data_IF_541733372810
#
_entry.id   IF_541733372810
#
_cell.length_a   1.000
_cell.length_b   1.000
_cell.length_c   1.000
_cell.angle_alpha   90.00
_cell.angle_beta   90.00
_cell.angle_gamma   90.00
#
_symmetry.space_group_name_H-M   'P 1'
#
loop_
_entity.id
_entity.type
_entity.pdbx_description
1 polymer ?
#
# COMPACT_ATOMS: atom_id res chain seq x y z
N UNK A 1 -53.78 -28.47 36.11
CA UNK A 1 -53.51 -27.29 36.64
C UNK A 1 -51.97 -27.83 36.92
N UNK A 2 -50.78 -27.09 36.41
CA UNK A 2 -49.78 -26.78 36.09
C UNK A 2 -48.58 -27.50 37.38
N UNK A 3 -47.16 -27.87 37.30
CA UNK A 3 -46.13 -27.34 36.41
C UNK A 3 -45.10 -28.10 36.35
N UNK A 4 -44.25 -28.06 35.82
CA UNK A 4 -42.47 -27.78 36.07
C UNK A 4 -41.59 -29.07 36.48
N UNK A 5 -40.45 -29.46 35.82
CA UNK A 5 -39.62 -29.68 36.19
C UNK A 5 -39.32 -31.23 35.67
N UNK A 6 -38.37 -32.12 35.46
CA UNK A 6 -37.00 -31.79 35.79
C UNK A 6 -35.86 -32.25 34.46
N UNK A 7 -34.74 -31.48 34.51
CA UNK A 7 -33.57 -32.11 34.38
C UNK A 7 -33.05 -33.03 33.27
N UNK A 8 -32.61 -32.68 32.26
CA UNK A 8 -31.04 -32.80 31.65
C UNK A 8 -30.50 -34.19 31.47
N UNK A 9 -30.80 -34.79 30.33
CA UNK A 9 -29.51 -35.58 29.81
C UNK A 9 -29.08 -35.10 28.58
N UNK A 10 -28.35 -34.22 28.22
CA UNK A 10 -27.52 -33.63 27.20
C UNK A 10 -26.55 -34.87 26.05
N UNK A 11 -27.72 -35.07 25.08
CA UNK A 11 -26.85 -35.46 23.71
C UNK A 11 -27.05 -34.01 22.87
N UNK A 12 -26.60 -32.69 22.53
CA UNK A 12 -26.76 -31.89 21.55
C UNK A 12 -27.30 -33.15 20.60
N UNK A 13 -28.05 -32.44 19.47
CA UNK A 13 -28.59 -33.39 18.29
C UNK A 13 -27.91 -32.69 17.63
N UNK A 14 -26.78 -33.67 17.28
CA UNK A 14 -25.71 -33.90 16.40
C UNK A 14 -26.03 -33.54 15.05
N UNK A 15 -26.39 -32.43 14.78
CA UNK A 15 -27.15 -32.02 13.17
C UNK A 15 -26.61 -33.44 12.15
N UNK A 16 -27.43 -34.25 11.85
CA UNK A 16 -26.76 -34.82 10.65
C UNK A 16 -26.65 -34.38 9.65
N UNK A 17 -25.11 -34.17 8.85
CA UNK A 17 -24.13 -34.10 8.01
C UNK A 17 -25.30 -32.79 6.94
N UNK A 18 -26.08 -33.87 6.83
CA UNK A 18 -27.54 -33.57 5.45
C UNK A 18 -28.31 -32.65 5.89
N UNK A 19 -28.39 -32.20 7.39
CA UNK A 19 -29.29 -31.21 7.63
C UNK A 19 -28.54 -29.58 8.19
N UNK A 20 -27.13 -29.75 7.70
CA UNK A 20 -26.27 -28.46 7.40
C UNK A 20 -26.68 -27.85 6.23
N UNK A 21 -27.43 -26.90 6.49
CA UNK A 21 -27.99 -25.68 5.42
C UNK A 21 -26.21 -25.23 4.59
N UNK A 22 -26.09 -25.91 3.30
CA UNK A 22 -25.04 -25.12 2.58
C UNK A 22 -23.71 -25.93 2.25
N UNK A 23 -23.76 -26.98 3.06
CA UNK A 23 -22.80 -28.21 2.67
C UNK A 23 -23.10 -29.38 1.82
N UNK A 24 -22.50 -29.56 0.82
CA UNK A 24 -22.43 -31.06 0.24
C UNK A 24 -22.31 -32.13 0.86
N UNK A 25 -23.23 -33.16 0.99
CA UNK A 25 -22.19 -34.37 1.61
C UNK A 25 -21.17 -34.86 1.08
N UNK A 26 -19.97 -34.73 2.10
CA UNK A 26 -18.51 -34.45 1.45
C UNK A 26 -17.68 -33.24 2.12
N UNK A 27 -18.55 -32.19 2.67
CA UNK A 27 -17.65 -31.48 3.27
C UNK A 27 -17.09 -30.17 1.96
N UNK A 28 -17.64 -30.53 1.19
CA UNK A 28 -17.57 -29.59 -0.38
C UNK A 28 -18.35 -27.90 -0.21
N UNK A 29 -17.78 -27.15 -0.37
CA UNK A 29 -18.90 -25.94 -1.16
C UNK A 29 -18.82 -25.72 -2.23
N UNK A 30 -19.91 -25.30 -3.31
CA UNK A 30 -19.84 -24.87 -3.94
C UNK A 30 -18.08 -24.01 -4.70
N UNK A 31 -17.81 -23.91 -5.69
CA UNK A 31 -16.64 -23.21 -6.10
C UNK A 31 -16.81 -21.71 -6.25
N UNK A 32 -17.06 -20.79 -5.36
CA UNK A 32 -17.79 -19.65 -5.29
C UNK A 32 -18.01 -19.57 -4.21
N UNK A 33 -18.32 -20.08 -2.51
CA UNK A 33 -18.29 -19.98 -1.44
C UNK A 33 -16.89 -19.90 -0.73
N UNK A 34 -16.21 -19.66 -0.47
CA UNK A 34 -14.26 -19.59 -0.55
C UNK A 34 -14.50 -18.00 -0.70
N UNK A 35 -14.11 -17.19 -0.27
CA UNK A 35 -13.45 -15.74 -1.03
C UNK A 35 -12.53 -16.24 -1.45
N UNK A 36 -12.23 -15.81 -2.57
CA UNK A 36 -11.00 -16.09 -2.98
C UNK A 36 -9.46 -15.69 -2.72
N UNK A 37 -8.56 -16.68 -2.40
CA UNK A 37 -7.63 -16.30 -1.67
C UNK A 37 -7.18 -15.01 -1.49
N UNK A 38 -6.94 -14.86 -0.13
CA UNK A 38 -6.68 -13.56 -0.09
C UNK A 38 -5.45 -12.67 0.24
N UNK A 39 -4.65 -13.29 -1.34
CA UNK A 39 -3.68 -12.52 -1.95
C UNK A 39 -4.29 -11.95 -3.20
N UNK A 40 -5.30 -11.83 -3.73
CA UNK A 40 -5.77 -11.40 -4.58
C UNK A 40 -5.34 -9.48 -4.07
N UNK A 41 -4.36 -9.18 -4.51
CA UNK A 41 -4.00 -7.81 -4.72
C UNK A 41 -4.82 -7.87 -6.12
N UNK A 42 -5.73 -6.89 -6.16
CA UNK A 42 -6.64 -6.60 -7.80
C UNK A 42 -5.54 -5.56 -8.04
N UNK A 43 -4.79 -5.48 -8.62
CA UNK A 43 -4.00 -4.53 -9.76
C UNK A 43 -4.83 -3.54 -9.89
N UNK A 44 -5.25 -2.59 -9.28
CA UNK A 44 -6.41 -1.82 -9.26
C UNK A 44 -6.72 -1.74 -11.38
N UNK A 45 -7.51 -1.91 -11.49
CA UNK A 45 -8.03 -2.19 -13.41
C UNK A 45 -7.71 -0.65 -13.17
N UNK A 46 -7.65 0.70 -12.61
CA UNK A 46 -7.50 1.74 -12.97
C UNK A 46 -6.44 2.03 -12.82
N UNK A 47 -5.54 1.39 -13.73
CA UNK A 47 -4.15 1.77 -14.13
C UNK A 47 -4.36 3.50 -13.88
N UNK A 48 -3.57 4.27 -13.49
CA UNK A 48 -3.05 5.87 -12.63
C UNK A 48 -2.98 5.96 -14.24
N UNK A 49 -3.59 7.32 -14.63
CA UNK A 49 -3.25 7.97 -15.91
C UNK A 49 -1.72 8.49 -15.89
N UNK A 50 -1.28 8.02 -16.95
CA UNK A 50 0.44 8.26 -17.05
C UNK A 50 0.79 10.07 -17.04
N UNK A 51 1.09 10.55 -16.01
CA UNK A 51 1.74 11.74 -16.43
C UNK A 51 1.38 12.33 -17.84
N UNK A 52 0.33 13.13 -17.86
CA UNK A 52 0.07 13.38 -19.51
C UNK A 52 1.30 14.38 -19.85
N UNK A 53 1.73 15.09 -19.19
CA UNK A 53 3.07 15.99 -19.03
C UNK A 53 4.29 15.48 -18.10
N UNK A 54 5.54 15.28 -18.50
CA UNK A 54 6.39 14.96 -18.39
C UNK A 54 7.67 15.99 -17.29
N UNK A 55 6.82 17.31 -17.56
CA UNK A 55 7.03 18.24 -16.34
C UNK A 55 5.79 18.91 -15.53
N UNK A 56 5.57 18.15 -14.53
CA UNK A 56 4.69 18.68 -13.55
C UNK A 56 5.34 19.65 -12.69
N UNK A 57 4.94 20.66 -12.08
CA UNK A 57 5.48 22.06 -11.58
C UNK A 57 6.14 21.68 -10.75
N UNK A 58 6.26 20.50 -10.20
CA UNK A 58 6.61 20.19 -8.74
C UNK A 58 8.54 19.73 -9.37
N UNK A 59 8.43 19.23 -10.61
CA UNK A 59 9.53 18.67 -11.31
C UNK A 59 10.47 20.30 -11.76
N UNK A 60 9.78 21.37 -12.30
CA UNK A 60 10.53 22.63 -12.81
C UNK A 60 10.55 23.36 -11.58
N UNK A 61 10.25 23.10 -10.27
CA UNK A 61 10.21 23.98 -9.19
C UNK A 61 11.78 23.20 -8.74
N UNK A 62 11.98 21.83 -9.06
CA UNK A 62 13.10 21.39 -8.37
C UNK A 62 14.23 21.28 -8.79
N UNK A 63 14.11 21.30 -10.63
CA UNK A 63 14.77 21.78 -11.20
C UNK A 63 15.75 22.80 -10.91
N UNK A 64 14.91 24.01 -10.35
CA UNK A 64 15.16 25.55 -10.68
C UNK A 64 15.82 25.33 -8.91
N UNK A 65 15.54 24.82 -8.21
CA UNK A 65 16.29 24.57 -6.86
C UNK A 65 17.56 24.27 -7.12
N UNK A 66 17.57 23.10 -7.45
CA UNK A 66 18.74 21.99 -8.12
C UNK A 66 19.51 23.15 -8.52
N UNK A 67 19.50 24.16 -9.83
CA UNK A 67 20.33 25.04 -10.54
C UNK A 67 20.84 26.11 -9.55
N UNK A 68 20.09 26.75 -8.53
CA UNK A 68 20.28 27.37 -7.79
C UNK A 68 21.62 26.97 -6.95
N UNK A 69 21.34 26.14 -6.40
CA UNK A 69 22.28 25.61 -5.17
C UNK A 69 23.88 25.41 -6.39
N UNK A 70 23.29 24.61 -7.44
CA UNK A 70 24.31 24.30 -8.35
C UNK A 70 25.29 25.86 -8.73
N UNK A 71 24.29 26.95 -9.00
CA UNK A 71 25.16 28.48 -9.18
C UNK A 71 25.95 28.58 -7.80
N UNK A 72 25.20 28.30 -6.64
CA UNK A 72 25.89 28.92 -5.07
C UNK A 72 27.09 27.93 -5.22
N UNK A 73 27.22 26.85 -5.03
CA UNK A 73 28.39 25.86 -4.91
C UNK A 73 29.37 26.67 -6.00
N UNK A 74 28.53 26.99 -7.58
CA UNK A 74 30.24 27.20 -8.70
C UNK A 74 30.75 28.75 -8.23
N UNK A 75 29.96 29.50 -7.66
CA UNK A 75 30.52 30.99 -6.66
C UNK A 75 31.21 30.40 -5.91
N UNK A 76 31.13 29.78 -4.27
CA UNK A 76 31.79 29.12 -3.77
C UNK A 76 32.89 28.50 -4.15
N UNK A 77 33.14 27.74 -5.31
CA UNK A 77 33.99 27.31 -5.53
C UNK A 77 35.24 27.80 -6.45
N UNK A 78 34.71 28.80 -7.27
CA UNK A 78 35.65 29.95 -8.16
C UNK A 78 36.15 30.77 -6.93
N UNK A 79 35.40 31.34 -6.39
CA UNK A 79 36.11 32.59 -5.16
C UNK A 79 37.25 31.48 -4.71
N UNK A 80 36.60 30.30 -3.83
CA UNK A 80 37.83 29.92 -3.06
C UNK A 80 39.10 29.81 -3.82
N UNK A 81 39.03 28.89 -5.23
CA UNK A 81 39.74 28.52 -6.04
C UNK A 81 40.66 30.05 -6.18
N UNK A 82 40.21 31.11 -6.23
CA UNK A 82 40.75 32.52 -6.75
C UNK A 82 41.79 32.76 -5.58
N UNK A 83 41.19 32.42 -4.31
CA UNK A 83 41.54 32.28 -3.10
C UNK A 83 43.05 31.93 -3.05
N UNK A 84 42.73 30.60 -2.96
CA UNK A 84 43.79 29.59 -3.04
C UNK A 84 44.79 29.72 -3.50
N UNK A 85 44.45 29.95 -5.01
CA UNK A 85 45.75 30.55 -6.03
C UNK A 85 46.14 31.78 -5.96
N UNK A 86 46.08 32.04 -4.70
CA UNK A 86 46.77 33.44 -4.75
C UNK A 86 46.88 34.85 -5.53
N UNK A 87 45.38 34.34 -6.47
CA UNK A 87 44.63 35.60 -7.22
C UNK A 87 44.64 37.19 -6.17
N UNK A 88 44.11 36.58 -5.32
CA UNK A 88 43.47 37.93 -4.71
C UNK A 88 43.86 37.96 -3.24
N UNK A 89 45.04 37.06 -3.36
CA UNK A 89 45.85 37.48 -1.72
C UNK A 89 46.86 38.59 -1.76
N UNK A 90 47.03 38.75 -3.16
CA UNK A 90 48.24 40.24 -3.72
C UNK A 90 47.87 41.72 -3.41
N UNK A 91 46.75 41.67 -3.40
CA UNK A 91 46.16 43.70 -2.97
C UNK A 91 45.85 44.00 -1.47
#
# INVERSE_FOLDING_TARGET
MAASGEHSTALPPDPEPSDTTGLAEGGSVQPGDTPPDSGSLSASANQNPLPKHRFTPVAIAGMAAAALIAVLFLVVAVVYGLQVFGLMDRW
#
